data_IF_700480296308
#
_entry.id   IF_700480296308
#
_cell.length_a   1.000
_cell.length_b   1.000
_cell.length_c   1.000
_cell.angle_alpha   90.00
_cell.angle_beta   90.00
_cell.angle_gamma   90.00
#
_symmetry.space_group_name_H-M   'P 1'
#
loop_
_entity.id
_entity.type
_entity.pdbx_description
1 polymer ?
#
# COMPACT_ATOMS: atom_id res chain seq x y z
N UNK A 1 26.37 -25.07 1.56
CA UNK A 1 25.84 -25.37 2.62
C UNK A 1 25.45 -23.65 3.56
N UNK A 2 25.54 -22.45 3.02
CA UNK A 2 25.21 -21.35 2.91
C UNK A 2 23.48 -20.90 3.34
N UNK A 3 23.35 -21.38 1.85
CA UNK A 3 22.02 -21.43 1.21
C UNK A 3 20.96 -22.19 2.38
N UNK A 4 21.17 -23.15 2.67
CA UNK A 4 20.45 -24.33 4.00
C UNK A 4 20.47 -23.30 4.99
N UNK A 5 21.03 -23.05 5.56
CA UNK A 5 20.86 -22.42 7.13
C UNK A 5 20.10 -21.20 6.86
N UNK A 6 20.70 -20.20 5.73
CA UNK A 6 19.81 -18.88 5.66
C UNK A 6 18.13 -19.36 5.73
N UNK A 7 17.59 -20.61 5.01
CA UNK A 7 16.40 -20.91 4.70
C UNK A 7 15.75 -21.06 6.19
N UNK A 8 16.89 -22.08 6.56
CA UNK A 8 16.72 -22.47 8.48
C UNK A 8 15.81 -21.35 9.11
N UNK A 9 17.26 -20.13 9.32
CA UNK A 9 16.87 -19.26 9.92
C UNK A 9 15.71 -18.12 9.67
N UNK A 10 15.79 -18.21 8.36
CA UNK A 10 14.33 -17.07 7.89
C UNK A 10 13.27 -18.35 8.48
N UNK A 11 12.76 -19.37 8.11
CA UNK A 11 11.91 -19.99 8.47
C UNK A 11 11.66 -19.89 10.13
N UNK A 12 12.92 -20.10 11.25
CA UNK A 12 12.57 -20.32 12.33
C UNK A 12 11.49 -18.86 12.81
N UNK A 13 11.78 -18.46 12.73
CA UNK A 13 11.44 -16.82 13.03
C UNK A 13 9.72 -17.15 12.31
N UNK A 14 8.98 -17.49 11.15
CA UNK A 14 8.21 -17.95 10.39
C UNK A 14 7.05 -19.26 11.79
N UNK A 15 7.72 -19.85 11.92
CA UNK A 15 7.56 -20.79 12.90
C UNK A 15 7.22 -20.21 14.48
N UNK A 16 7.92 -19.33 14.80
CA UNK A 16 7.83 -18.59 16.46
C UNK A 16 6.61 -17.81 16.28
N UNK A 17 6.52 -17.12 15.20
CA UNK A 17 5.46 -16.19 14.93
C UNK A 17 4.05 -16.80 14.44
N UNK A 18 3.81 -17.25 13.43
CA UNK A 18 2.89 -18.38 13.54
C UNK A 18 2.26 -19.04 14.31
N UNK A 19 3.10 -19.87 15.35
CA UNK A 19 2.66 -20.39 16.81
C UNK A 19 2.53 -19.30 17.80
N UNK A 20 2.75 -17.98 18.11
CA UNK A 20 2.26 -16.96 18.78
C UNK A 20 1.18 -16.49 18.44
N UNK A 21 0.94 -16.17 16.98
CA UNK A 21 -0.54 -15.64 16.44
C UNK A 21 -1.27 -16.87 16.86
N UNK A 22 -1.36 -18.21 16.25
CA UNK A 22 -2.09 -19.49 16.66
C UNK A 22 -2.42 -19.33 18.33
N UNK A 23 -1.55 -18.95 19.45
CA UNK A 23 -1.62 -19.35 20.78
C UNK A 23 -2.14 -17.58 21.39
N UNK A 24 -2.31 -16.29 20.80
CA UNK A 24 -2.92 -15.17 20.39
C UNK A 24 -4.59 -15.48 20.01
N UNK A 25 -4.75 -15.88 19.05
CA UNK A 25 -6.19 -16.52 18.48
C UNK A 25 -6.75 -17.07 19.41
N UNK A 26 -6.10 -18.54 20.10
CA UNK A 26 -6.83 -18.94 20.96
C UNK A 26 -7.43 -18.23 22.08
N UNK A 27 -6.28 -17.14 22.67
CA UNK A 27 -6.59 -16.94 23.81
C UNK A 27 -7.80 -15.54 23.42
N UNK A 28 -7.93 -14.98 22.51
CA UNK A 28 -9.01 -14.10 21.75
C UNK A 28 -10.40 -14.35 21.89
N UNK A 29 -10.10 -16.13 21.49
CA UNK A 29 -11.66 -17.35 21.22
C UNK A 29 -12.35 -17.04 22.63
N UNK A 30 -11.83 -16.72 23.55
CA UNK A 30 -12.00 -16.87 25.23
C UNK A 30 -13.43 -15.94 25.13
N UNK A 31 -14.24 -16.33 26.16
CA UNK A 31 -15.78 -15.57 26.14
C UNK A 31 -15.57 -14.88 27.34
N UNK A 32 -14.65 -14.96 28.42
CA UNK A 32 -14.73 -14.61 29.85
C UNK A 32 -13.34 -14.95 30.55
N UNK A 33 -13.16 -14.13 31.60
CA UNK A 33 -12.21 -14.37 32.16
C UNK A 33 -11.54 -15.78 33.08
N UNK A 34 -12.76 -16.91 33.83
CA UNK A 34 -12.64 -17.61 33.57
C UNK A 34 -12.28 -19.10 32.59
N UNK A 35 -12.51 -18.63 30.94
CA UNK A 35 -11.94 -19.04 30.17
C UNK A 35 -10.67 -19.12 29.90
N UNK A 36 -10.29 -17.80 29.91
CA UNK A 36 -8.89 -17.29 29.76
C UNK A 36 -7.93 -18.12 30.74
N UNK A 37 -8.53 -18.29 32.43
CA UNK A 37 -7.72 -18.93 33.12
C UNK A 37 -7.87 -20.53 33.10
N UNK A 38 -8.63 -20.82 32.46
CA UNK A 38 -8.78 -22.44 32.13
C UNK A 38 -7.83 -22.79 30.94
N UNK A 39 -7.75 -21.73 29.92
CA UNK A 39 -6.61 -22.00 28.76
C UNK A 39 -4.83 -21.61 28.97
N UNK A 40 -4.96 -20.76 30.07
CA UNK A 40 -3.67 -20.80 30.64
C UNK A 40 -3.46 -21.76 31.40
N UNK A 41 -3.68 -22.34 32.37
CA UNK A 41 -3.62 -23.72 32.75
C UNK A 41 -3.29 -24.84 32.15
N UNK A 42 -3.75 -24.58 30.98
CA UNK A 42 -3.64 -25.97 30.02
C UNK A 42 -2.33 -26.28 29.34
N UNK A 43 -2.09 -24.56 28.80
CA UNK A 43 -1.07 -24.32 27.91
C UNK A 43 0.33 -24.14 29.43
N UNK A 44 0.51 -23.87 29.95
CA UNK A 44 1.16 -23.75 31.83
C UNK A 44 1.68 -25.18 31.89
N UNK A 45 0.29 -26.06 32.45
CA UNK A 45 0.21 -27.38 32.57
C UNK A 45 0.73 -28.27 31.21
N UNK A 46 0.20 -28.15 30.15
CA UNK A 46 1.03 -28.72 28.56
C UNK A 46 2.70 -28.64 28.32
N UNK A 47 3.11 -27.68 28.87
CA UNK A 47 4.88 -27.10 28.71
C UNK A 47 5.39 -27.69 29.93
N UNK A 48 4.66 -27.64 31.15
CA UNK A 48 5.19 -28.09 32.38
C UNK A 48 5.54 -30.21 32.06
N UNK A 49 4.39 -30.69 31.58
CA UNK A 49 4.01 -31.74 31.14
C UNK A 49 5.35 -32.69 29.91
N UNK A 50 5.47 -31.59 28.91
CA UNK A 50 6.23 -31.79 28.12
C UNK A 50 7.94 -31.37 28.69
N UNK A 51 8.14 -30.56 29.38
CA UNK A 51 9.54 -30.58 30.20
C UNK A 51 9.43 -30.90 31.10
N UNK A 52 8.74 -31.93 31.74
CA UNK A 52 9.21 -33.39 32.37
C UNK A 52 9.90 -34.12 31.86
N UNK A 53 9.24 -35.15 30.48
CA UNK A 53 9.69 -34.99 29.47
C UNK A 53 10.85 -35.25 29.10
N UNK A 54 11.08 -34.17 28.88
CA UNK A 54 12.40 -34.01 28.65
C UNK A 54 13.56 -34.07 29.47
N UNK A 55 13.23 -33.42 30.33
CA UNK A 55 14.18 -34.00 32.17
C UNK A 55 14.37 -35.43 32.50
N UNK A 56 13.07 -36.19 31.95
CA UNK A 56 13.20 -37.89 32.16
C UNK A 56 14.02 -38.72 31.13
N UNK A 57 14.14 -38.14 29.81
CA UNK A 57 14.51 -39.01 28.31
C UNK A 57 14.85 -37.33 27.62
N UNK A 58 16.49 -37.08 27.88
CA UNK A 58 17.11 -36.09 27.31
C UNK A 58 17.18 -36.42 25.48
N UNK A 59 17.07 -37.38 25.65
CA UNK A 59 17.21 -38.14 23.57
C UNK A 59 16.14 -38.03 23.25
N UNK A 60 14.93 -37.37 24.18
CA UNK A 60 13.47 -36.88 23.12
C UNK A 60 14.10 -35.20 22.59
N UNK A 61 14.68 -34.04 22.84
CA UNK A 61 15.45 -33.21 22.84
C UNK A 61 15.54 -33.55 21.03
N UNK A 62 16.57 -34.62 19.92
CA UNK A 62 16.95 -34.88 19.01
C UNK A 62 16.01 -35.08 18.03
N UNK A 63 14.69 -35.68 18.29
CA UNK A 63 13.51 -35.72 17.38
C UNK A 63 12.46 -34.36 17.57
N UNK A 64 12.61 -33.67 18.80
CA UNK A 64 12.11 -32.85 18.41
C UNK A 64 12.79 -31.44 17.76
N UNK A 65 13.82 -31.42 18.06
CA UNK A 65 14.88 -30.48 17.04
C UNK A 65 14.88 -30.75 15.53
N UNK A 66 14.72 -32.20 15.44
CA UNK A 66 14.83 -32.52 13.96
C UNK A 66 13.48 -32.31 13.72
N UNK A 67 12.42 -32.26 14.26
CA UNK A 67 11.00 -32.08 13.71
C UNK A 67 11.01 -30.61 13.81
N UNK A 68 11.78 -29.81 14.41
CA UNK A 68 11.85 -28.42 14.63
C UNK A 68 12.61 -27.72 13.08
N UNK A 69 13.65 -28.20 13.35
CA UNK A 69 14.53 -27.66 11.38
C UNK A 69 13.64 -28.47 10.58
N UNK A 70 13.18 -29.70 10.22
CA UNK A 70 12.17 -29.42 9.12
C UNK A 70 11.37 -28.40 8.56
N UNK A 71 10.46 -28.66 10.52
CA UNK A 71 9.06 -27.05 10.44
C UNK A 71 9.93 -26.12 9.63
N UNK A 72 11.06 -25.34 10.43
CA UNK A 72 11.37 -23.87 9.75
C UNK A 72 11.76 -24.08 8.43
N UNK A 73 12.72 -25.68 8.24
CA UNK A 73 13.29 -25.28 6.07
C UNK A 73 11.81 -25.60 5.88
N UNK A 74 10.71 -25.92 5.93
CA UNK A 74 9.32 -26.05 4.87
C UNK A 74 8.65 -24.66 4.97
N UNK A 75 9.54 -23.88 6.15
CA UNK A 75 8.26 -22.62 6.23
C UNK A 75 9.32 -21.61 5.45
N UNK A 76 10.65 -21.36 5.15
CA UNK A 76 11.52 -20.73 4.55
C UNK A 76 11.81 -21.32 3.37
N UNK A 77 10.92 -22.24 2.57
CA UNK A 77 10.45 -22.55 1.03
C UNK A 77 9.65 -21.64 0.61
N UNK A 78 8.78 -21.33 1.50
CA UNK A 78 7.94 -20.72 1.04
C UNK A 78 7.78 -19.25 0.84
N UNK A 79 8.76 -18.64 1.50
CA UNK A 79 9.03 -16.86 1.20
C UNK A 79 9.90 -17.25 -0.28
N UNK A 80 10.90 -17.91 -0.51
CA UNK A 80 11.27 -17.58 -1.94
C UNK A 80 9.81 -18.22 -3.48
N UNK A 81 9.11 -18.79 -3.05
CA UNK A 81 7.88 -18.90 -3.75
C UNK A 81 6.67 -17.39 -3.26
N UNK A 82 6.66 -17.13 -2.13
CA UNK A 82 5.53 -16.60 -1.74
C UNK A 82 5.58 -14.64 -1.94
N UNK A 83 6.79 -14.21 -2.41
CA UNK A 83 6.88 -13.11 -3.25
C UNK A 83 6.20 -13.40 -4.51
N UNK A 84 5.95 -14.84 -4.88
CA UNK A 84 4.53 -15.24 -5.87
C UNK A 84 3.56 -15.55 -4.89
N UNK A 85 2.39 -14.50 -4.32
CA UNK A 85 1.53 -14.56 -3.95
C UNK A 85 0.81 -16.02 -3.91
N UNK A 86 0.22 -16.61 -2.81
CA UNK A 86 -0.77 -17.86 -3.05
C UNK A 86 -2.11 -17.17 -3.23
N UNK A 87 -2.13 -16.83 -4.53
CA UNK A 87 -3.69 -16.55 -5.00
C UNK A 87 -4.61 -17.89 -4.56
N UNK A 88 -5.62 -17.98 -3.77
CA UNK A 88 -6.24 -19.12 -3.79
C UNK A 88 -7.08 -18.76 -5.43
N UNK A 89 -6.60 -20.06 -6.51
CA UNK A 89 -7.05 -20.05 -7.34
C UNK A 89 -8.82 -19.99 -7.53
N UNK A 90 -9.20 -18.84 -7.64
CA UNK A 90 -10.29 -18.59 -8.15
C UNK A 90 -10.97 -18.95 -10.01
N UNK A 91 -10.79 -19.71 -10.34
CA UNK A 91 -11.56 -20.13 -11.81
C UNK A 91 -11.57 -18.87 -12.46
N UNK A 92 -10.69 -19.32 -13.77
CA UNK A 92 -10.67 -17.81 -14.59
C UNK A 92 -12.29 -17.46 -15.42
N UNK A 93 -12.72 -16.06 -15.04
CA UNK A 93 -13.46 -15.31 -15.12
C UNK A 93 -12.73 -14.63 -15.94
N UNK A 94 -13.44 -14.65 -17.65
CA UNK A 94 -13.31 -14.12 -18.80
C UNK A 94 -12.42 -12.99 -18.73
N UNK A 95 -11.40 -12.46 -19.35
CA UNK A 95 -10.52 -11.03 -19.45
C UNK A 95 -11.95 -9.93 -20.06
N UNK A 96 -12.73 -9.43 -18.78
CA UNK A 96 -13.12 -8.53 -19.01
C UNK A 96 -11.65 -7.15 -19.01
N UNK A 97 -11.14 -6.35 -19.46
CA UNK A 97 -10.33 -5.34 -19.74
C UNK A 97 -10.59 -4.39 -18.78
N UNK A 98 -10.54 -4.75 -17.52
CA UNK A 98 -10.44 -3.84 -16.33
C UNK A 98 -9.86 -2.71 -16.29
N UNK A 99 -8.64 -2.42 -17.10
CA UNK A 99 -7.88 -1.35 -16.96
C UNK A 99 -8.08 0.06 -16.87
N UNK A 100 -9.80 0.51 -17.59
CA UNK A 100 -9.94 1.90 -17.43
C UNK A 100 -10.80 2.09 -16.46
N UNK A 101 -11.59 1.11 -15.72
CA UNK A 101 -12.20 1.27 -14.29
C UNK A 101 -10.89 1.28 -13.27
N UNK A 102 -10.24 0.55 -13.04
CA UNK A 102 -8.90 0.86 -12.06
C UNK A 102 -8.51 2.02 -11.68
N UNK A 103 -7.96 2.72 -13.49
CA UNK A 103 -7.81 4.08 -13.54
C UNK A 103 -8.57 5.37 -13.30
N UNK A 104 -9.55 4.94 -13.01
CA UNK A 104 -10.71 6.30 -12.81
C UNK A 104 -10.32 5.97 -11.37
N UNK A 105 -10.79 4.79 -11.01
CA UNK A 105 -10.63 4.56 -9.31
C UNK A 105 -9.47 5.17 -8.14
N UNK A 106 -8.21 4.88 -9.31
CA UNK A 106 -7.16 5.78 -8.95
C UNK A 106 -6.65 6.98 -8.58
N UNK A 107 -7.49 7.94 -9.75
CA UNK A 107 -7.59 9.37 -10.22
C UNK A 107 -8.58 10.10 -9.35
N UNK A 108 -9.38 9.41 -8.95
CA UNK A 108 -10.60 9.56 -7.57
C UNK A 108 -9.93 9.79 -6.44
N UNK A 109 -9.15 8.83 -6.22
CA UNK A 109 -8.74 8.61 -4.71
C UNK A 109 -7.22 9.40 -4.64
N UNK A 110 -6.60 9.52 -6.02
CA UNK A 110 -5.21 10.22 -5.82
C UNK A 110 -5.37 11.95 -5.26
N UNK A 111 -5.09 11.91 -4.00
CA UNK A 111 -4.08 13.12 -3.30
C UNK A 111 -3.60 12.53 -1.88
N UNK A 112 -2.52 12.42 -1.65
CA UNK A 112 -0.82 13.09 -2.20
C UNK A 112 -0.51 11.49 -2.44
N UNK A 113 -1.30 10.30 -1.72
CA UNK A 113 -0.22 8.67 -2.06
C UNK A 113 -1.53 7.93 -2.13
N UNK A 114 -2.19 6.80 -3.28
CA UNK A 114 -3.41 6.15 -2.54
C UNK A 114 -2.51 4.50 -2.46
N UNK A 115 -3.69 3.83 -1.20
CA UNK A 115 -3.09 2.62 -1.17
C UNK A 115 -3.42 1.75 -1.96
N UNK A 116 -3.26 0.82 -2.72
CA UNK A 116 -3.84 -0.16 -3.36
C UNK A 116 -5.14 -1.09 -2.96
N UNK A 117 -4.88 -0.85 -1.76
CA UNK A 117 -5.88 -1.48 -0.60
C UNK A 117 -7.17 -0.90 -0.37
N UNK A 118 -6.97 0.20 -0.92
CA UNK A 118 -8.18 1.31 -0.94
C UNK A 118 -8.96 1.77 -2.31
N UNK A 119 -7.83 1.11 -3.47
CA UNK A 119 -8.59 0.78 -4.61
C UNK A 119 -9.31 -0.47 -4.57
N UNK A 120 -8.84 -1.50 -4.21
CA UNK A 120 -9.17 -2.87 -4.57
C UNK A 120 -10.37 -3.19 -3.73
N UNK A 121 -10.70 -2.12 -2.36
CA UNK A 121 -12.20 -2.23 -1.60
C UNK A 121 -13.24 -1.26 -2.68
N UNK A 122 -12.63 -0.70 -2.82
CA UNK A 122 -13.58 0.51 -4.25
C UNK A 122 -14.09 -0.24 -4.82
N UNK A 123 -13.07 -1.47 -5.67
CA UNK A 123 -13.51 -2.04 -6.94
C UNK A 123 -13.84 -3.29 -6.63
N UNK A 124 -14.14 -3.69 -5.24
CA UNK A 124 -14.67 -4.64 -4.65
C UNK A 124 -13.59 -6.08 -5.49
N UNK A 125 -12.28 -5.60 -5.56
CA UNK A 125 -11.26 -6.85 -6.01
C UNK A 125 -10.36 -7.21 -5.22
N UNK A 126 -9.15 -7.74 -5.80
CA UNK A 126 -8.26 -7.85 -5.12
C UNK A 126 -6.77 -6.91 -5.15
N UNK A 127 -5.99 -7.09 -4.18
CA UNK A 127 -4.59 -6.09 -4.58
C UNK A 127 -3.77 -6.63 -5.69
N UNK A 128 -4.22 -7.83 -5.85
CA UNK A 128 -2.76 -8.53 -6.72
C UNK A 128 -3.62 -8.26 -8.05
N UNK A 129 -4.94 -8.55 -9.04
CA UNK A 129 -5.59 -7.91 -9.84
C UNK A 129 -4.99 -5.95 -10.04
N UNK A 130 -5.21 -5.46 -9.22
CA UNK A 130 -4.91 -3.81 -9.20
C UNK A 130 -3.49 -3.85 -9.30
N UNK A 131 -2.34 -4.28 -9.11
CA UNK A 131 -1.15 -4.46 -9.31
C UNK A 131 -1.19 -4.79 -10.48
N UNK A 132 -1.37 -6.21 -11.33
CA UNK A 132 -1.38 -6.84 -12.46
C UNK A 132 -1.78 -5.76 -13.53
N UNK A 133 -3.09 -4.86 -13.54
CA UNK A 133 -3.67 -3.68 -14.13
C UNK A 133 -2.56 -2.73 -14.09
N UNK A 134 -2.13 -1.92 -13.03
CA UNK A 134 -1.16 -1.21 -13.17
C UNK A 134 0.42 -1.28 -13.68
N UNK A 135 1.09 -2.57 -13.67
CA UNK A 135 1.92 -2.94 -14.81
C UNK A 135 1.49 -3.15 -15.83
N UNK A 136 0.71 -3.54 -16.34
CA UNK A 136 0.07 -3.72 -17.51
C UNK A 136 0.09 -2.12 -18.00
N UNK A 137 -0.41 -1.16 -17.52
CA UNK A 137 -0.69 0.11 -17.35
C UNK A 137 0.67 0.97 -17.27
N UNK A 138 1.95 0.44 -17.22
CA UNK A 138 3.43 0.90 -16.49
C UNK A 138 3.21 2.50 -15.81
N UNK A 139 2.01 2.04 -14.78
CA UNK A 139 2.21 2.88 -13.70
C UNK A 139 3.17 2.38 -12.21
N UNK A 140 4.46 3.37 -12.22
CA UNK A 140 5.04 2.32 -10.87
C UNK A 140 4.51 2.74 -9.69
N UNK A 141 4.15 1.39 -9.32
CA UNK A 141 4.36 0.93 -7.62
C UNK A 141 5.21 1.28 -7.05
N UNK A 142 4.98 1.96 -5.71
CA UNK A 142 6.34 2.32 -4.76
C UNK A 142 5.72 2.27 -3.30
N UNK A 143 6.71 1.92 -2.63
CA UNK A 143 6.12 1.90 -0.61
C UNK A 143 5.53 3.67 -0.47
N UNK A 144 4.86 3.65 -0.25
CA UNK A 144 4.08 5.00 0.54
C UNK A 144 3.92 4.66 2.33
N UNK A 145 4.63 5.52 2.79
CA UNK A 145 4.76 5.63 4.03
C UNK A 145 3.65 6.38 4.41
N UNK A 146 2.86 6.04 5.34
CA UNK A 146 1.72 5.91 6.47
C UNK A 146 2.06 6.71 7.99
N UNK A 147 1.01 7.95 8.12
CA UNK A 147 1.02 8.65 9.04
C UNK A 147 0.45 7.80 10.51
N UNK A 148 1.33 6.81 11.22
CA UNK A 148 1.26 6.07 12.33
C UNK A 148 0.81 4.23 11.75
N UNK A 149 1.03 4.18 10.62
CA UNK A 149 0.58 2.81 10.48
C UNK A 149 1.93 1.94 9.75
N UNK A 150 3.05 3.00 9.14
CA UNK A 150 4.36 2.19 8.61
C UNK A 150 4.41 2.56 7.26
N UNK A 151 5.11 1.67 6.15
CA UNK A 151 5.35 1.81 5.16
C UNK A 151 4.11 0.32 4.44
N UNK A 152 3.59 0.96 3.48
CA UNK A 152 2.28 0.08 2.70
C UNK A 152 2.81 0.59 0.99
N UNK A 153 2.33 -0.62 0.77
CA UNK A 153 2.27 -0.83 -1.29
C UNK A 153 1.61 0.35 -1.90
N UNK A 154 1.86 1.48 -2.46
CA UNK A 154 0.65 2.51 -3.09
C UNK A 154 1.13 3.10 -4.48
N UNK A 155 0.83 4.08 -4.92
CA UNK A 155 1.06 4.80 -5.98
C UNK A 155 1.08 6.13 -5.63
N UNK A 156 1.63 6.86 -6.17
CA UNK A 156 1.81 8.30 -5.75
C UNK A 156 1.12 9.02 -7.12
N UNK A 157 0.25 10.25 -6.30
CA UNK A 157 -0.18 10.87 -7.28
C UNK A 157 0.39 11.32 -8.48
N UNK A 158 1.71 11.88 -8.47
CA UNK A 158 2.44 12.27 -9.10
C UNK A 158 2.75 10.91 -10.79
N UNK A 159 2.51 9.56 -10.57
CA UNK A 159 2.81 8.66 -11.46
C UNK A 159 1.68 8.62 -12.27
N UNK A 160 0.08 8.97 -11.84
CA UNK A 160 -1.04 8.72 -12.41
C UNK A 160 -0.64 9.06 -13.64
N UNK A 161 -0.89 8.54 -14.61
CA UNK A 161 -1.35 8.89 -15.74
C UNK A 161 -2.64 9.64 -16.26
N UNK A 162 -2.43 11.04 -16.79
CA UNK A 162 -3.07 12.02 -17.12
C UNK A 162 -4.14 11.81 -18.42
N UNK A 163 -5.51 11.85 -18.65
CA UNK A 163 -6.24 11.46 -19.22
C UNK A 163 -5.55 11.64 -20.89
N UNK A 164 -5.09 10.59 -21.68
CA UNK A 164 -5.07 10.75 -23.06
C UNK A 164 -6.28 11.73 -23.80
N UNK A 165 -6.14 13.02 -23.76
CA UNK A 165 -6.61 13.72 -24.96
C UNK A 165 -7.99 12.93 -25.92
N UNK A 166 -8.97 12.77 -25.39
CA UNK A 166 -10.04 11.80 -26.27
C UNK A 166 -9.77 12.39 -27.73
N UNK A 167 -9.77 11.48 -29.06
CA UNK A 167 -9.84 11.84 -29.98
C UNK A 167 -11.35 11.53 -30.21
N UNK A 168 -11.62 12.39 -30.21
CA UNK A 168 -13.54 12.92 -30.52
C UNK A 168 -14.21 14.00 -29.32
N UNK A 169 -14.42 14.75 -30.18
CA UNK A 169 -15.50 16.34 -29.99
C UNK A 169 -14.75 17.25 -28.84
N UNK A 170 -13.77 17.59 -29.66
CA UNK A 170 -13.22 19.02 -29.05
C UNK A 170 -14.73 19.63 -30.07
N UNK A 171 -16.29 19.72 -30.19
CA UNK A 171 -16.41 21.30 -30.05
C UNK A 171 -16.25 22.06 -29.28
N UNK A 172 -15.26 23.00 -29.31
CA UNK A 172 -14.73 23.93 -29.30
C UNK A 172 -15.82 25.08 -28.91
N UNK A 173 -16.93 24.69 -28.11
CA UNK A 173 -17.69 26.20 -28.13
C UNK A 173 -17.07 27.21 -26.96
N UNK A 174 -15.84 27.81 -28.22
CA UNK A 174 -15.25 29.24 -28.24
C UNK A 174 -16.71 30.03 -27.81
N UNK A 175 -16.89 30.34 -26.90
CA UNK A 175 -17.63 31.73 -26.40
C UNK A 175 -16.91 32.92 -26.87
N UNK A 176 -17.41 33.41 -28.19
CA UNK A 176 -16.67 34.80 -28.42
C UNK A 176 -16.32 36.08 -27.58
N UNK A 177 -15.06 36.23 -26.83
CA UNK A 177 -14.87 36.88 -25.45
C UNK A 177 -14.03 36.72 -25.57
N UNK A 178 -12.90 35.41 -25.02
CA UNK A 178 -12.21 34.66 -24.01
C UNK A 178 -10.92 34.92 -24.95
N UNK A 179 -9.70 35.92 -24.47
CA UNK A 179 -8.41 36.26 -24.63
C UNK A 179 -7.46 34.99 -24.31
N UNK A 180 -6.84 34.71 -25.42
CA UNK A 180 -5.73 33.88 -25.34
C UNK A 180 -4.65 34.36 -24.37
N UNK A 181 -4.16 32.92 -23.49
CA UNK A 181 -4.17 33.64 -22.17
C UNK A 181 -2.31 33.54 -21.89
N UNK A 182 -1.29 33.27 -23.56
CA UNK A 182 -0.46 32.81 -23.40
C UNK A 182 0.42 34.25 -23.83
N UNK A 183 0.99 34.94 -22.88
CA UNK A 183 2.16 35.20 -22.21
C UNK A 183 2.12 36.91 -22.76
N UNK A 184 1.07 37.69 -22.10
CA UNK A 184 0.98 38.84 -21.40
C UNK A 184 0.69 39.09 -20.00
N UNK A 185 1.33 40.09 -19.38
CA UNK A 185 1.15 40.36 -18.36
C UNK A 185 -0.50 40.44 -17.59
N UNK A 186 -0.75 39.31 -16.31
CA UNK A 186 -2.26 39.53 -16.23
C UNK A 186 -2.10 40.49 -14.88
N UNK A 187 -3.06 41.63 -15.24
CA UNK A 187 -3.22 42.63 -14.66
C UNK A 187 -4.70 42.85 -13.73
N UNK A 188 -4.55 41.73 -12.68
CA UNK A 188 -6.33 41.61 -12.45
C UNK A 188 -6.64 43.23 -10.88
N UNK A 189 -7.82 43.95 -11.59
CA UNK A 189 -8.30 44.66 -10.81
C UNK A 189 -9.48 44.37 -10.05
N UNK A 190 -9.21 45.15 -8.95
CA UNK A 190 -10.33 44.85 -7.99
C UNK A 190 -11.40 45.81 -7.44
N UNK A 191 -12.45 45.54 -7.26
CA UNK A 191 -13.39 46.67 -6.95
C UNK A 191 -12.75 47.92 -5.93
N UNK A 192 -12.19 47.29 -5.45
CA UNK A 192 -11.20 48.52 -4.28
C UNK A 192 -10.83 49.14 -5.25
N UNK A 193 -10.57 49.21 -6.23
CA UNK A 193 -9.44 50.11 -7.20
C UNK A 193 -8.07 50.06 -7.43
N UNK A 194 -7.67 48.78 -6.35
CA UNK A 194 -6.66 47.86 -6.00
C UNK A 194 -6.14 47.04 -7.57
N UNK A 195 -5.12 47.25 -8.10
CA UNK A 195 -4.66 46.87 -9.15
C UNK A 195 -3.28 45.90 -9.03
N UNK A 196 -3.15 44.55 -9.17
CA UNK A 196 -2.18 43.44 -8.83
C UNK A 196 -1.90 43.14 -10.22
N UNK A 197 -0.65 43.45 -10.49
CA UNK A 197 0.71 42.60 -11.66
C UNK A 197 1.18 41.90 -11.07
N UNK A 198 1.32 40.71 -12.08
CA UNK A 198 2.17 39.92 -12.47
C UNK A 198 2.88 40.05 -13.14
N UNK A 199 4.56 39.79 -13.13
CA UNK A 199 5.55 40.62 -13.23
C UNK A 199 6.97 39.49 -13.63
N UNK A 200 6.46 38.57 -14.37
CA UNK A 200 7.75 37.80 -14.33
C UNK A 200 8.94 38.21 -14.07
N UNK A 201 9.73 37.28 -12.81
CA UNK A 201 11.13 37.52 -12.60
C UNK A 201 12.59 37.32 -13.86
N UNK A 202 13.15 38.01 -14.29
CA UNK A 202 13.84 37.96 -15.36
C UNK A 202 14.98 36.81 -15.01
N UNK A 203 15.87 37.05 -13.80
CA UNK A 203 16.74 36.20 -13.13
C UNK A 203 16.09 34.76 -13.02
N UNK A 204 14.44 34.67 -13.09
CA UNK A 204 14.30 32.92 -12.78
C UNK A 204 12.93 33.04 -13.56
N UNK A 205 12.47 32.46 -14.93
CA UNK A 205 11.33 32.40 -15.40
C UNK A 205 10.24 31.27 -14.93
N UNK A 206 10.93 30.79 -14.18
CA UNK A 206 9.88 29.63 -12.95
C UNK A 206 9.12 30.62 -11.79
N UNK A 207 9.39 32.18 -11.65
CA UNK A 207 9.06 32.90 -10.63
C UNK A 207 8.38 34.09 -11.05
N UNK A 208 7.10 34.43 -10.17
CA UNK A 208 7.24 35.88 -10.47
C UNK A 208 6.53 36.32 -9.36
N UNK A 209 7.38 37.78 -10.21
CA UNK A 209 6.50 38.58 -8.68
C UNK A 209 5.04 39.21 -8.94
N UNK A 210 4.83 39.81 -7.38
CA UNK A 210 3.58 40.40 -7.44
C UNK A 210 3.66 41.73 -7.31
N UNK A 211 3.06 42.86 -7.63
CA UNK A 211 3.34 44.00 -7.23
C UNK A 211 1.67 44.80 -7.27
N UNK A 212 1.30 44.66 -5.81
CA UNK A 212 0.35 45.65 -5.87
C UNK A 212 0.52 47.21 -5.98
N UNK A 213 -0.62 47.71 -6.75
CA UNK A 213 -0.99 49.25 -7.01
C UNK A 213 -1.61 49.72 -6.36
N UNK A 214 -1.67 50.26 -5.12
CA UNK A 214 -3.13 51.08 -4.33
C UNK A 214 -3.14 52.36 -5.02
N UNK A 215 -4.85 52.67 -4.95
CA UNK A 215 -5.67 53.31 -6.10
C UNK A 215 -4.70 54.94 -5.40
N UNK A 216 -4.06 55.91 -6.04
CA UNK A 216 -3.97 57.23 -6.12
C UNK A 216 -4.89 58.01 -5.37
N UNK A 217 -5.62 58.05 -4.24
CA UNK A 217 -6.26 59.22 -3.38
C UNK A 217 -6.53 60.45 -4.17
N UNK A 218 -7.63 60.49 -4.47
CA UNK A 218 -7.45 62.03 -5.56
C UNK A 218 -8.39 63.00 -4.37
#
# INVERSE_FOLDING_TARGET
MRAFVDRVYRGNGLVALGMARGTVAWFKEGKGPFDFLIRLVFLLGGLAIVWGFIRTAPVLMFPLTVWWVIAAFRKGKHEEAEEVFPQKTSEPAAEQDDSPEVLATLRESAAPHVHLAVVAEKLGTDTAHVREVLTRAGVPISDVRMKGRGVSTGVKGSDVPSPSPSPGASESVVGPGQPDNNTELTATRFPSGVQIISVPDPQNPVRTHVKVIEPVES
#
